data_IF_285955781268
#
_entry.id   IF_285955781268
#
_cell.length_a   1.000
_cell.length_b   1.000
_cell.length_c   1.000
_cell.angle_alpha   90.00
_cell.angle_beta   90.00
_cell.angle_gamma   90.00
#
_symmetry.space_group_name_H-M   'P 1'
#
loop_
_entity.id
_entity.type
_entity.pdbx_description
1 polymer ?
#
# COMPACT_ATOMS: atom_id res chain seq x y z
N UNK A 1 -30.42 -16.39 35.10
CA UNK A 1 -29.95 -17.37 34.44
C UNK A 1 -29.56 -16.21 32.97
N UNK A 2 -28.45 -15.55 32.91
CA UNK A 2 -27.98 -14.85 31.40
C UNK A 2 -27.09 -16.06 30.79
N UNK A 3 -28.20 -16.16 29.65
CA UNK A 3 -27.89 -16.86 28.50
C UNK A 3 -26.92 -16.44 27.59
N UNK A 4 -25.53 -16.44 27.98
CA UNK A 4 -24.69 -16.25 27.25
C UNK A 4 -24.34 -17.34 25.88
N UNK A 5 -24.92 -16.45 24.79
CA UNK A 5 -24.80 -16.93 23.60
C UNK A 5 -23.07 -17.29 23.33
N UNK A 6 -22.78 -18.49 23.17
CA UNK A 6 -21.30 -18.91 23.15
C UNK A 6 -21.73 -18.58 21.56
N UNK A 7 -20.48 -17.46 21.17
CA UNK A 7 -20.32 -17.30 20.03
C UNK A 7 -19.83 -18.42 19.00
N UNK A 8 -21.04 -19.24 18.45
CA UNK A 8 -20.77 -19.99 17.72
C UNK A 8 -19.46 -19.96 16.38
N UNK A 9 -18.95 -20.49 16.40
CA UNK A 9 -17.48 -20.52 15.60
C UNK A 9 -17.89 -19.40 13.84
N UNK A 10 -17.83 -18.42 14.25
CA UNK A 10 -18.25 -18.20 12.15
C UNK A 10 -17.57 -18.41 11.69
N UNK A 11 -17.93 -19.78 11.04
CA UNK A 11 -17.27 -20.68 9.80
C UNK A 11 -17.11 -19.34 8.94
N UNK A 12 -15.63 -19.42 8.77
CA UNK A 12 -15.15 -18.49 7.69
C UNK A 12 -15.64 -18.17 6.67
N UNK A 13 -16.66 -16.98 6.26
CA UNK A 13 -17.32 -17.05 4.48
C UNK A 13 -16.60 -17.79 3.84
N UNK A 14 -17.02 -18.86 3.43
CA UNK A 14 -15.77 -19.63 2.22
C UNK A 14 -15.76 -18.84 0.92
N UNK A 15 -15.29 -18.06 0.64
CA UNK A 15 -14.97 -17.10 -0.44
C UNK A 15 -14.50 -17.83 -1.53
N UNK A 16 -15.47 -18.92 -2.41
CA UNK A 16 -15.09 -19.58 -3.02
C UNK A 16 -14.28 -19.26 -4.44
N UNK A 17 -14.25 -17.75 -4.85
CA UNK A 17 -13.43 -17.56 -5.76
C UNK A 17 -12.14 -17.00 -5.27
N UNK A 18 -11.98 -16.93 -4.22
CA UNK A 18 -10.22 -16.83 -3.27
C UNK A 18 -10.03 -17.90 -3.23
N UNK A 19 -9.91 -19.11 -2.98
CA UNK A 19 -9.25 -20.63 -3.33
C UNK A 19 -8.94 -20.66 -4.53
N UNK A 20 -8.79 -20.07 -5.48
CA UNK A 20 -8.16 -20.55 -6.67
C UNK A 20 -6.19 -20.59 -6.43
N UNK A 21 -5.44 -21.11 -7.09
CA UNK A 21 -4.14 -21.04 -7.71
C UNK A 21 -4.15 -20.43 -8.98
N UNK A 22 -5.23 -19.93 -9.96
CA UNK A 22 -4.94 -19.19 -11.10
C UNK A 22 -4.08 -18.18 -10.89
N UNK A 23 -3.41 -17.94 -12.22
CA UNK A 23 -3.02 -16.65 -12.18
C UNK A 23 -3.50 -16.00 -13.58
N UNK A 24 -3.49 -14.30 -13.14
CA UNK A 24 -4.21 -13.72 -14.28
C UNK A 24 -2.74 -12.34 -14.65
N UNK A 25 -2.46 -12.28 -15.57
CA UNK A 25 -3.49 -12.95 -16.88
C UNK A 25 -2.46 -14.35 -17.45
N UNK A 26 -3.40 -14.99 -17.78
CA UNK A 26 -2.73 -16.74 -18.46
C UNK A 26 -2.11 -16.52 -19.23
N UNK A 27 -2.02 -15.48 -20.16
CA UNK A 27 -0.97 -15.16 -21.52
C UNK A 27 0.17 -14.95 -20.77
N UNK A 28 0.40 -13.74 -19.58
CA UNK A 28 1.49 -12.83 -19.07
C UNK A 28 2.36 -13.93 -18.49
N UNK A 29 2.74 -15.41 -18.44
CA UNK A 29 3.88 -16.18 -17.89
C UNK A 29 4.50 -15.94 -16.63
N UNK A 30 5.60 -15.42 -16.50
CA UNK A 30 6.49 -14.81 -15.46
C UNK A 30 5.61 -13.74 -14.62
N UNK A 31 4.86 -12.98 -15.22
CA UNK A 31 3.99 -11.37 -14.82
C UNK A 31 2.61 -12.02 -14.32
N UNK A 32 2.62 -13.34 -14.12
CA UNK A 32 1.19 -13.32 -13.97
C UNK A 32 1.09 -13.52 -12.53
N UNK A 33 -0.06 -13.09 -12.30
CA UNK A 33 -0.05 -13.01 -10.35
C UNK A 33 -1.59 -14.02 -9.85
N UNK A 34 -1.43 -14.71 -8.90
CA UNK A 34 -2.26 -15.28 -8.39
C UNK A 34 -3.67 -13.82 -8.38
N UNK A 35 -5.01 -14.94 -8.85
CA UNK A 35 -5.78 -14.53 -8.72
C UNK A 35 -6.50 -13.33 -7.42
N UNK A 36 -5.89 -13.95 -6.22
CA UNK A 36 -6.36 -13.41 -4.79
C UNK A 36 -4.99 -12.46 -4.25
N UNK A 37 -3.95 -12.39 -4.77
CA UNK A 37 -3.20 -11.30 -4.98
C UNK A 37 -4.03 -9.88 -5.46
N UNK A 38 -4.35 -10.20 -7.04
CA UNK A 38 -5.20 -9.07 -7.54
C UNK A 38 -6.46 -8.53 -6.66
N UNK A 39 -6.95 -9.23 -5.97
CA UNK A 39 -7.87 -8.47 -4.84
C UNK A 39 -7.50 -8.12 -4.21
N UNK A 40 -6.49 -8.62 -3.59
CA UNK A 40 -5.67 -7.70 -2.17
C UNK A 40 -5.10 -6.27 -2.41
N UNK A 41 -4.91 -6.22 -3.78
CA UNK A 41 -4.24 -4.75 -4.56
C UNK A 41 -5.30 -4.43 -4.66
N UNK A 42 -6.88 -4.79 -5.26
CA UNK A 42 -7.63 -3.84 -5.68
C UNK A 42 -8.31 -3.37 -4.15
N UNK A 43 -8.20 -3.92 -2.99
CA UNK A 43 -8.83 -3.69 -1.73
C UNK A 43 -7.92 -2.60 -1.12
N UNK A 44 -6.43 -3.12 -1.44
CA UNK A 44 -5.49 -1.91 -1.17
C UNK A 44 -5.53 -0.49 -1.70
N UNK A 45 -5.81 -0.91 -2.78
CA UNK A 45 -6.29 0.58 -3.68
C UNK A 45 -7.35 1.52 -2.60
N UNK A 46 -8.56 0.62 -2.79
CA UNK A 46 -9.42 0.94 -2.28
C UNK A 46 -9.39 1.74 -0.93
N UNK A 47 -8.84 1.22 0.08
CA UNK A 47 -8.78 1.73 1.07
C UNK A 47 -7.71 2.75 1.39
N UNK A 48 -6.73 3.01 0.17
CA UNK A 48 -5.54 3.81 0.68
C UNK A 48 -5.91 5.20 -0.22
N UNK A 49 -7.00 5.09 -1.19
CA UNK A 49 -7.35 5.89 -2.61
C UNK A 49 -7.93 7.33 -1.07
N UNK A 50 -8.61 7.00 -0.81
CA UNK A 50 -9.26 8.17 -0.11
C UNK A 50 -8.25 9.26 1.11
N UNK A 51 -7.84 8.36 1.80
CA UNK A 51 -6.40 9.35 2.49
C UNK A 51 -5.50 10.12 1.06
N UNK A 52 -5.37 9.50 0.58
CA UNK A 52 -4.29 10.07 -0.57
C UNK A 52 -5.30 10.96 -1.64
N UNK A 53 -6.06 11.51 -1.56
CA UNK A 53 -6.85 12.16 -2.67
C UNK A 53 -6.62 13.19 -1.25
N UNK A 54 -7.27 13.00 -0.34
CA UNK A 54 -7.39 14.17 0.61
C UNK A 54 -5.78 14.72 0.89
N UNK A 55 -4.49 14.09 0.73
CA UNK A 55 -3.69 14.49 0.75
C UNK A 55 -3.18 15.60 -0.54
N UNK A 56 -3.60 14.96 -1.66
CA UNK A 56 -3.60 16.18 -2.75
C UNK A 56 -4.17 17.33 -2.93
N UNK A 57 -5.89 17.15 -2.10
CA UNK A 57 -6.48 18.27 -1.88
C UNK A 57 -5.54 18.90 -1.09
N UNK A 58 -5.26 18.81 0.16
CA UNK A 58 -4.09 20.00 1.05
C UNK A 58 -3.55 20.31 0.18
N UNK A 59 -2.35 19.75 -0.54
CA UNK A 59 -2.09 20.09 -1.54
C UNK A 59 -2.12 21.23 -2.54
N UNK A 60 -2.99 20.90 -3.35
CA UNK A 60 -4.01 22.09 -4.42
C UNK A 60 -4.34 23.30 -3.46
N UNK A 61 -4.57 23.50 -2.35
CA UNK A 61 -5.09 24.21 -1.84
C UNK A 61 -3.51 25.31 -1.17
N UNK A 62 -3.00 24.85 -1.40
CA UNK A 62 -1.50 25.39 -1.13
C UNK A 62 -0.63 26.40 -2.52
N UNK A 63 -1.56 26.07 -3.77
CA UNK A 63 -1.29 26.67 -4.97
C UNK A 63 -1.61 27.84 -4.60
N UNK A 64 -0.62 29.13 -4.59
CA UNK A 64 -1.27 30.22 -4.94
C UNK A 64 -1.76 30.80 -6.50
N UNK A 65 -3.14 31.64 -6.02
CA UNK A 65 -3.93 31.29 -7.16
C UNK A 65 -4.21 32.38 -8.64
N UNK A 66 -2.83 33.25 -7.87
CA UNK A 66 -1.67 33.95 -8.98
C UNK A 66 -1.04 33.35 -9.80
N UNK A 67 -0.69 32.36 -10.02
CA UNK A 67 -0.03 31.15 -11.04
C UNK A 67 -0.79 31.33 -11.75
N UNK A 68 -2.37 30.78 -11.47
CA UNK A 68 -3.08 30.49 -12.29
C UNK A 68 -3.77 31.66 -12.81
N UNK A 69 -3.90 32.71 -12.66
CA UNK A 69 -4.13 33.99 -13.24
C UNK A 69 -3.15 34.81 -14.05
N UNK A 70 -2.02 34.38 -14.25
CA UNK A 70 -0.98 34.61 -14.85
C UNK A 70 -1.12 34.29 -16.18
N UNK A 71 -1.51 32.85 -15.45
CA UNK A 71 -0.83 31.43 -16.87
C UNK A 71 -2.43 32.13 -17.71
N UNK A 72 -3.51 32.50 -17.13
CA UNK A 72 -4.68 32.76 -18.49
C UNK A 72 -4.67 34.09 -18.90
N UNK A 73 -3.86 35.04 -18.22
CA UNK A 73 -2.94 36.05 -19.00
C UNK A 73 -2.07 36.40 -20.07
N UNK A 74 -1.66 34.85 -19.85
CA UNK A 74 -0.68 34.43 -20.90
C UNK A 74 -1.11 33.47 -22.18
N UNK A 75 -2.49 32.93 -22.15
CA UNK A 75 -3.53 32.53 -22.73
C UNK A 75 -3.15 31.00 -22.49
N UNK A 76 -2.62 30.53 -21.41
CA UNK A 76 -2.62 29.20 -21.37
C UNK A 76 -3.45 28.13 -21.28
N UNK A 77 -3.43 26.94 -21.82
CA UNK A 77 -5.40 26.14 -21.73
C UNK A 77 -4.87 25.46 -20.73
N UNK A 78 -6.30 25.15 -20.01
CA UNK A 78 -6.25 24.03 -19.14
C UNK A 78 -5.36 22.80 -18.75
N UNK A 79 -4.74 21.76 -19.91
CA UNK A 79 -3.99 21.05 -19.72
C UNK A 79 -2.63 21.37 -19.35
N UNK A 80 -2.11 22.95 -20.53
CA UNK A 80 -0.88 22.98 -20.01
C UNK A 80 -0.72 24.08 -18.53
N UNK A 81 -1.90 24.21 -17.92
CA UNK A 81 -2.11 24.80 -16.58
C UNK A 81 -1.97 23.92 -15.57
N UNK A 82 -2.23 22.45 -15.82
CA UNK A 82 -2.37 21.29 -15.17
C UNK A 82 -0.86 20.42 -15.06
N UNK A 83 -0.18 20.98 -16.39
CA UNK A 83 1.54 20.08 -16.45
C UNK A 83 2.69 20.73 -16.07
N UNK A 84 2.10 22.46 -16.29
CA UNK A 84 3.37 23.33 -15.86
C UNK A 84 3.05 24.17 -14.37
N UNK A 85 1.68 23.54 -13.96
CA UNK A 85 1.83 24.58 -12.42
C UNK A 85 1.31 23.56 -11.91
N UNK A 86 0.03 22.65 -11.80
CA UNK A 86 -0.33 21.66 -10.85
C UNK A 86 0.64 20.92 -10.40
N UNK A 87 1.49 20.00 -11.49
CA UNK A 87 2.17 18.94 -11.54
C UNK A 87 3.16 18.82 -10.57
N UNK A 88 4.01 20.47 -11.14
CA UNK A 88 5.39 20.28 -10.51
C UNK A 88 5.14 21.10 -9.21
N UNK A 89 4.12 21.78 -8.92
CA UNK A 89 4.09 22.11 -7.40
C UNK A 89 3.42 20.70 -6.48
N UNK A 90 2.85 20.38 -7.36
CA UNK A 90 2.21 19.13 -5.97
C UNK A 90 3.37 18.13 -6.07
N UNK A 91 4.82 18.24 -7.07
CA UNK A 91 5.79 17.35 -6.89
C UNK A 91 6.26 16.90 -5.26
N UNK A 92 6.20 18.08 -4.18
CA UNK A 92 6.66 17.56 -2.41
C UNK A 92 5.62 16.69 -2.13
N UNK A 93 4.03 17.02 -2.40
CA UNK A 93 2.92 16.10 -1.64
C UNK A 93 3.01 14.60 -2.63
N UNK A 94 3.27 14.68 -4.00
CA UNK A 94 3.30 13.30 -4.41
C UNK A 94 4.48 12.47 -3.61
N UNK A 95 5.82 13.02 -3.44
CA UNK A 95 6.84 12.53 -2.85
C UNK A 95 6.40 11.84 -1.57
N UNK A 96 5.53 12.81 -1.06
CA UNK A 96 5.25 12.32 0.62
C UNK A 96 4.06 10.73 0.28
N UNK A 97 3.13 10.90 -0.56
CA UNK A 97 2.00 10.37 -0.50
C UNK A 97 2.46 9.11 -1.49
N UNK A 98 4.00 9.13 -2.03
CA UNK A 98 4.78 7.56 -3.00
C UNK A 98 5.37 7.49 -1.77
N UNK A 99 5.89 7.89 -0.32
CA UNK A 99 6.62 7.27 0.15
C UNK A 99 5.80 6.34 1.14
N UNK A 100 4.87 7.34 1.40
CA UNK A 100 3.80 6.47 3.02
C UNK A 100 3.01 5.50 2.16
N UNK A 101 2.92 5.31 0.92
CA UNK A 101 2.05 3.98 0.28
C UNK A 101 3.37 3.01 0.00
N UNK A 102 4.75 3.28 -0.28
CA UNK A 102 5.71 2.10 -0.19
C UNK A 102 5.94 1.37 0.92
N UNK A 103 6.07 2.46 1.85
CA UNK A 103 6.37 2.09 3.33
C UNK A 103 4.56 0.92 4.40
N UNK A 104 3.81 1.35 3.55
CA UNK A 104 2.38 1.05 3.47
C UNK A 104 2.35 -0.58 2.97
N UNK A 105 2.26 -0.63 1.87
CA UNK A 105 2.65 -1.87 1.48
C UNK A 105 3.31 -2.76 1.62
N UNK A 106 4.89 -2.28 1.89
CA UNK A 106 5.97 -2.96 2.51
C UNK A 106 5.41 -4.23 4.17
N UNK A 107 4.43 -2.98 4.39
CA UNK A 107 4.03 -3.19 5.88
C UNK A 107 2.84 -4.46 5.76
N UNK A 108 2.17 -4.57 4.67
CA UNK A 108 0.78 -4.84 4.49
C UNK A 108 0.65 -5.72 4.94
N UNK A 109 0.09 -6.59 6.12
CA UNK A 109 -0.55 -7.79 6.73
C UNK A 109 -1.73 -8.19 7.18
N UNK A 110 -2.56 -6.90 7.43
CA UNK A 110 -4.04 -7.36 7.66
C UNK A 110 -4.37 -7.82 6.54
N UNK A 111 -4.36 -6.65 5.37
CA UNK A 111 -5.21 -7.43 4.18
C UNK A 111 -4.99 -8.60 3.90
N UNK A 112 -3.72 -9.33 3.77
CA UNK A 112 -3.24 -10.33 3.78
C UNK A 112 -3.57 -11.42 4.46
N UNK A 113 -3.64 -10.91 6.23
CA UNK A 113 -4.41 -12.09 6.68
C UNK A 113 -5.98 -12.71 6.16
N UNK A 114 -6.73 -11.36 6.41
CA UNK A 114 -8.08 -11.69 6.04
C UNK A 114 -8.59 -12.02 5.26
N UNK A 115 -7.56 -12.28 3.90
CA UNK A 115 -7.42 -12.92 2.73
C UNK A 115 -7.24 -14.21 2.15
N UNK A 116 -6.05 -14.44 3.23
CA UNK A 116 -5.02 -15.42 3.06
C UNK A 116 -5.17 -16.75 4.24
N UNK A 117 -6.49 -16.24 4.83
CA UNK A 117 -7.22 -17.95 5.57
C UNK A 117 -8.13 -18.49 4.64
N UNK A 118 -8.36 -18.10 3.63
CA UNK A 118 -8.81 -18.48 2.17
C UNK A 118 -8.32 -18.42 1.12
N UNK A 119 -6.81 -17.88 1.01
CA UNK A 119 -6.37 -18.14 0.06
C UNK A 119 -5.15 -19.38 -0.19
N UNK A 120 -5.15 -19.89 -0.77
CA UNK A 120 -3.05 -20.94 -0.36
C UNK A 120 -2.21 -19.99 -0.32
N UNK A 121 -1.28 -19.99 0.76
CA UNK A 121 -0.53 -19.26 1.45
C UNK A 121 0.48 -19.26 0.49
N UNK A 122 1.26 -20.31 -0.45
CA UNK A 122 1.99 -19.69 -1.80
C UNK A 122 1.91 -18.97 -2.18
N UNK A 123 0.52 -18.84 -2.72
CA UNK A 123 0.58 -17.54 -3.53
C UNK A 123 0.55 -16.16 -2.40
N UNK A 124 0.53 -15.97 -1.33
CA UNK A 124 -0.07 -14.90 -0.72
C UNK A 124 0.94 -14.48 0.44
N UNK A 125 2.22 -15.20 0.60
CA UNK A 125 3.35 -14.54 1.85
C UNK A 125 3.66 -13.35 1.52
N UNK A 126 3.38 -12.71 2.61
CA UNK A 126 4.34 -11.24 2.33
C UNK A 126 5.12 -11.36 3.96
N UNK A 127 6.63 -10.79 4.16
CA UNK A 127 7.17 -10.90 4.96
C UNK A 127 6.69 -10.69 6.46
N UNK A 128 5.43 -9.55 6.02
CA UNK A 128 4.79 -8.85 7.52
C UNK A 128 3.72 -9.79 8.12
N UNK A 129 3.59 -11.19 6.86
CA UNK A 129 2.37 -12.34 6.77
C UNK A 129 3.25 -12.96 7.50
N UNK A 130 4.62 -13.38 7.55
CA UNK A 130 5.55 -13.91 8.06
C UNK A 130 5.98 -14.35 9.82
N UNK A 131 6.33 -12.63 9.87
CA UNK A 131 6.65 -12.29 11.10
C UNK A 131 5.40 -12.58 12.08
N UNK A 132 3.72 -12.35 11.48
CA UNK A 132 2.52 -12.80 12.38
C UNK A 132 2.13 -14.54 12.54
N UNK A 133 2.57 -14.74 11.71
CA UNK A 133 2.23 -16.28 11.73
C UNK A 133 3.23 -17.13 12.52
N UNK A 134 4.79 -16.59 12.49
CA UNK A 134 5.66 -17.40 13.30
C UNK A 134 5.39 -16.69 15.05
N UNK A 135 4.93 -15.48 15.54
CA UNK A 135 4.74 -15.38 16.65
C UNK A 135 3.44 -15.97 17.13
N UNK A 136 2.19 -16.12 16.50
CA UNK A 136 1.03 -16.18 16.90
C UNK A 136 0.52 -17.47 15.85
N UNK A 137 1.03 -18.61 15.94
CA UNK A 137 1.19 -20.00 15.30
C UNK A 137 -0.31 -20.57 15.61
N UNK A 138 -1.96 -20.42 15.52
CA UNK A 138 -2.98 -21.06 16.28
C UNK A 138 -2.79 -22.08 17.04
N UNK A 139 -2.28 -22.81 16.33
CA UNK A 139 -2.31 -24.50 17.13
C UNK A 139 -1.16 -25.00 17.80
N UNK A 140 -0.07 -24.26 17.15
CA UNK A 140 1.69 -24.74 17.72
C UNK A 140 2.52 -23.81 19.03
N UNK A 141 3.47 -23.87 19.72
CA UNK A 141 3.84 -23.17 20.33
C UNK A 141 4.76 -22.10 19.69
N UNK A 142 4.50 -20.47 19.80
CA UNK A 142 4.76 -19.48 19.45
C UNK A 142 6.57 -19.49 19.40
N UNK A 143 6.94 -19.30 17.78
CA UNK A 143 8.22 -19.08 18.01
C UNK A 143 8.69 -17.57 17.39
N UNK A 144 8.65 -16.88 19.07
CA UNK A 144 8.82 -15.28 19.09
C UNK A 144 10.45 -15.21 18.17
N UNK A 145 11.12 -15.74 18.94
CA UNK A 145 12.43 -15.42 18.64
C UNK A 145 12.81 -15.45 17.03
N UNK A 146 11.89 -16.34 15.83
CA UNK A 146 11.99 -16.12 14.68
C UNK A 146 11.49 -14.81 14.02
N UNK A 147 10.52 -14.99 14.97
CA UNK A 147 9.44 -13.85 14.27
C UNK A 147 9.97 -11.93 14.55
N UNK A 148 10.71 -12.17 16.04
CA UNK A 148 11.48 -11.03 16.41
C UNK A 148 12.74 -10.77 14.89
N UNK A 149 13.37 -11.85 14.99
CA UNK A 149 14.50 -11.64 13.79
C UNK A 149 13.74 -11.19 12.26
N UNK A 150 12.74 -12.33 11.96
CA UNK A 150 12.11 -11.63 10.85
C UNK A 150 11.52 -9.93 10.72
N UNK A 151 11.39 -9.70 12.18
CA UNK A 151 10.44 -8.01 11.95
C UNK A 151 11.57 -7.41 11.74
N UNK A 152 12.54 -7.52 12.42
CA UNK A 152 14.04 -6.57 12.47
C UNK A 152 14.60 -6.46 10.84
N UNK A 153 14.57 -7.71 10.64
CA UNK A 153 14.78 -8.01 8.97
C UNK A 153 13.91 -6.96 7.83
N UNK A 154 12.58 -7.41 8.43
CA UNK A 154 11.49 -6.05 7.39
C UNK A 154 12.02 -4.79 7.84
N UNK A 155 11.64 -4.13 9.38
CA UNK A 155 12.06 -3.13 9.68
C UNK A 155 13.68 -2.45 8.55
N UNK A 156 14.74 -2.77 8.39
CA UNK A 156 15.59 -2.53 7.74
C UNK A 156 15.74 -2.86 6.35
N UNK A 157 15.23 -3.84 5.93
CA UNK A 157 14.42 -3.46 4.03
C UNK A 157 13.58 -2.90 3.91
N UNK A 158 12.32 -2.01 5.06
CA UNK A 158 11.92 -0.76 4.91
C UNK A 158 12.27 0.26 4.95
N UNK A 159 14.02 0.52 5.62
CA UNK A 159 14.45 1.65 5.77
C UNK A 159 15.50 1.57 4.55
N UNK A 160 15.81 0.66 4.21
CA UNK A 160 16.91 0.90 2.97
C UNK A 160 15.54 1.05 1.68
N UNK A 161 14.69 0.92 1.69
CA UNK A 161 13.68 1.04 0.70
C UNK A 161 13.73 2.31 0.85
N UNK A 162 13.39 3.27 2.14
CA UNK A 162 12.98 4.51 1.92
C UNK A 162 13.80 5.27 2.01
N UNK A 163 15.09 4.85 2.29
CA UNK A 163 16.77 5.87 1.83
C UNK A 163 16.93 5.79 0.44
N UNK A 164 16.35 4.56 -0.31
CA UNK A 164 17.07 4.21 -1.34
C UNK A 164 16.06 5.61 -2.29
N UNK A 165 14.55 5.60 -1.75
CA UNK A 165 13.63 6.16 -2.33
C UNK A 165 14.31 7.63 -2.13
N UNK A 166 14.30 8.38 -0.80
CA UNK A 166 14.52 9.35 -0.51
C UNK A 166 16.09 10.32 -1.38
N UNK A 167 17.07 9.02 -2.06
CA UNK A 167 17.80 9.38 -2.46
C UNK A 167 17.90 9.67 -4.31
N UNK A 168 16.51 8.66 -4.52
CA UNK A 168 16.37 8.76 -5.97
C UNK A 168 15.49 10.21 -6.04
N UNK A 169 14.30 10.27 -5.48
CA UNK A 169 13.30 11.70 -5.61
C UNK A 169 13.71 12.71 -4.94
N UNK A 170 14.64 12.96 -3.93
CA UNK A 170 15.17 13.99 -2.69
C UNK A 170 16.21 14.87 -3.53
N UNK A 171 16.87 14.31 -4.78
CA UNK A 171 17.82 15.05 -5.30
C UNK A 171 17.52 15.97 -6.29
N UNK A 172 16.60 17.20 -5.31
CA UNK A 172 15.87 17.93 -6.30
C UNK A 172 16.02 19.41 -5.67
N UNK A 173 15.73 19.99 -4.41
CA UNK A 173 15.54 20.78 -3.99
C UNK A 173 16.13 21.25 -2.65
N UNK A 174 17.21 20.79 -1.86
CA UNK A 174 17.82 21.07 -0.43
C UNK A 174 19.07 21.83 -1.01
N UNK A 175 19.56 22.00 -2.01
CA UNK A 175 20.30 22.99 -2.37
C UNK A 175 20.50 24.43 -3.13
N UNK A 176 19.38 25.16 -2.63
CA UNK A 176 18.63 26.61 -2.85
C UNK A 176 18.06 27.12 -1.72
N UNK A 177 18.95 27.12 -0.40
CA UNK A 177 19.04 28.40 0.16
C UNK A 177 19.55 30.06 -0.89
#
# INVERSE_FOLDING_TARGET
DFNIITTAEAKAVDIFWLNTREKVPSWAGPLAFPRPLGAIMILNIWTTVPTFMILYLAGLQGIPKVLYEAAEVDGAKGWQKFWYITVPQLKHITFLIVTLGLIGTLQMFDQVKIIGGQAPLESTITLAYYVYYSAFPGASAPRIGMAAAAAIILAVLTLIVVLIQKIFLGDGKDLRD
#
